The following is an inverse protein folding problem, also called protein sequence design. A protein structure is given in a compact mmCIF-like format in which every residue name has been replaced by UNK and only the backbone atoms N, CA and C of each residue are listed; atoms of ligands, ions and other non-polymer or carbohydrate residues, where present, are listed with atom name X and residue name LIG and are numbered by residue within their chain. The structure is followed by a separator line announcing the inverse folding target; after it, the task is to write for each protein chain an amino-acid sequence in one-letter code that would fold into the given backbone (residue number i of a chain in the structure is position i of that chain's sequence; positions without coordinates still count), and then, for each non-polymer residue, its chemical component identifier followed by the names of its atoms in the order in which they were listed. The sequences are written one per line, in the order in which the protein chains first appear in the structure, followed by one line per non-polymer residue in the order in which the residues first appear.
data_IF_009275312502
#
_entry.id   IF_009275312502
#
_cell.length_a   1.000
_cell.length_b   1.000
_cell.length_c   1.000
_cell.angle_alpha   90.00
_cell.angle_beta   90.00
_cell.angle_gamma   90.00
#
_symmetry.space_group_name_H-M   'P 1'
#
loop_
_entity.id
_entity.type
_entity.pdbx_description
1 polymer ?
#
# COMPACT_ATOMS: atom_id res chain seq x y z
N UNK A 1 1.70 -16.09 -6.61
CA UNK A 1 1.89 -15.68 -5.02
C UNK A 1 0.72 -15.93 -4.55
N UNK A 2 0.94 -16.51 -3.39
CA UNK A 2 0.02 -16.65 -2.47
C UNK A 2 -0.68 -14.94 -1.57
N UNK A 3 -1.64 -14.70 -1.54
CA UNK A 3 -2.32 -13.37 -0.46
C UNK A 3 -1.67 -13.82 0.77
N UNK A 4 -1.84 -14.73 1.03
CA UNK A 4 -1.38 -14.54 2.80
C UNK A 4 0.02 -13.70 3.58
N UNK A 5 1.21 -14.20 2.71
CA UNK A 5 2.53 -13.29 2.65
C UNK A 5 2.18 -12.07 2.70
N UNK A 6 1.54 -11.60 1.75
CA UNK A 6 1.83 -10.01 1.18
C UNK A 6 0.70 -9.16 1.87
N UNK A 7 -0.70 -9.93 2.63
CA UNK A 7 -1.76 -9.89 3.97
C UNK A 7 -0.71 -9.01 4.93
N UNK A 8 0.30 -10.74 5.29
CA UNK A 8 1.09 -10.24 6.73
C UNK A 8 2.36 -8.84 6.48
N UNK A 9 2.83 -8.85 5.51
CA UNK A 9 3.65 -7.45 5.04
C UNK A 9 2.91 -6.66 5.41
N UNK A 10 2.06 -6.41 4.91
CA UNK A 10 1.07 -5.50 4.79
C UNK A 10 0.49 -4.88 6.38
N UNK A 11 0.17 -5.64 7.37
CA UNK A 11 -0.32 -5.60 8.51
C UNK A 11 0.60 -4.91 9.36
N UNK A 12 2.13 -5.91 9.21
CA UNK A 12 3.61 -6.06 10.13
C UNK A 12 3.91 -3.85 9.30
N UNK A 13 3.58 -3.65 8.47
CA UNK A 13 4.24 -2.21 7.92
C UNK A 13 2.98 -1.36 7.85
N UNK A 14 1.49 -1.15 8.20
CA UNK A 14 0.26 -0.59 8.20
C UNK A 14 0.92 0.54 9.25
N UNK A 15 1.35 0.48 10.14
CA UNK A 15 1.64 1.48 11.06
C UNK A 15 2.76 2.43 10.55
N UNK A 16 3.65 2.50 9.66
CA UNK A 16 3.92 3.07 9.25
C UNK A 16 3.54 4.43 8.37
N UNK A 17 2.38 3.97 7.59
CA UNK A 17 1.34 5.02 7.72
C UNK A 17 0.59 5.96 8.27
N UNK A 18 0.31 5.77 9.54
CA UNK A 18 0.33 6.29 10.29
C UNK A 18 1.28 7.69 10.89
N UNK A 19 2.16 7.89 10.44
CA UNK A 19 3.08 9.33 10.21
C UNK A 19 2.71 10.10 8.97
N UNK A 20 2.06 9.45 8.02
CA UNK A 20 1.27 10.58 7.15
C UNK A 20 0.08 11.53 7.59
N UNK A 21 0.33 12.65 7.70
CA UNK A 21 -0.68 13.41 8.48
C UNK A 21 -1.69 13.60 7.25
N UNK A 22 -2.50 12.68 7.73
CA UNK A 22 -4.42 12.93 7.06
C UNK A 22 -4.56 14.11 8.10
N UNK A 23 -4.82 15.24 7.56
CA UNK A 23 -5.32 16.48 8.10
C UNK A 23 -6.91 16.45 8.85
N UNK A 24 -7.41 15.11 8.99
CA UNK A 24 -8.28 14.88 9.63
C UNK A 24 -8.01 13.05 9.93
N UNK A 25 -8.91 12.67 10.92
CA UNK A 25 -8.92 11.17 11.00
C UNK A 25 -9.37 10.60 9.87
N UNK A 26 -8.99 10.12 8.72
CA UNK A 26 -9.20 9.64 7.62
C UNK A 26 -10.72 8.69 7.70
N UNK A 27 -11.84 8.93 6.96
CA UNK A 27 -12.94 8.06 7.25
C UNK A 27 -13.10 7.51 5.48
N UNK A 28 -13.64 6.07 5.72
CA UNK A 28 -13.26 5.64 4.28
C UNK A 28 -12.41 4.88 3.32
N UNK A 29 -12.13 4.14 2.26
CA UNK A 29 -11.81 3.42 1.91
C UNK A 29 -10.73 3.66 0.90
N UNK A 30 -9.15 3.70 1.19
CA UNK A 30 -8.30 3.78 0.81
C UNK A 30 -7.60 2.98 -0.18
N UNK A 31 -7.72 2.85 -1.61
CA UNK A 31 -7.68 1.99 -2.49
C UNK A 31 -6.54 1.80 -3.47
N UNK A 32 -5.75 1.06 -3.32
CA UNK A 32 -3.95 1.28 -3.61
C UNK A 32 -3.72 0.20 -4.84
N UNK A 33 -3.12 0.48 -5.92
CA UNK A 33 -3.22 -0.66 -7.12
C UNK A 33 -1.25 -0.35 -6.38
N UNK A 34 -0.59 -1.61 -6.86
CA UNK A 34 0.79 -2.09 -6.27
C UNK A 34 1.05 -3.21 -7.31
N UNK A 35 2.29 -2.92 -8.12
CA UNK A 35 3.16 -3.92 -9.42
C UNK A 35 4.21 -4.46 -8.39
N UNK A 36 4.58 -5.20 -7.76
CA UNK A 36 5.23 -6.02 -7.34
C UNK A 36 6.39 -7.20 -8.28
N UNK A 37 7.51 -6.35 -8.55
CA UNK A 37 8.58 -7.51 -8.83
C UNK A 37 8.89 -8.35 -8.66
N UNK A 38 9.34 -9.57 -9.44
CA UNK A 38 9.87 -10.78 -8.86
C UNK A 38 10.84 -11.23 -7.46
N UNK A 39 11.45 -9.96 -7.22
CA UNK A 39 12.10 -9.44 -5.92
C UNK A 39 11.75 -9.58 -5.02
N UNK A 40 10.24 -9.27 -4.85
CA UNK A 40 9.31 -8.69 -3.69
C UNK A 40 9.44 -7.04 -4.29
N UNK A 41 10.31 -6.16 -4.59
CA UNK A 41 10.27 -4.72 -4.68
C UNK A 41 8.73 -4.17 -5.16
N UNK A 42 8.38 -3.33 -4.70
CA UNK A 42 7.40 -2.39 -5.35
C UNK A 42 7.72 -1.44 -6.08
N UNK A 43 7.44 -1.94 -7.92
CA UNK A 43 7.85 -1.19 -8.96
C UNK A 43 6.86 0.14 -9.64
N UNK A 44 6.15 -0.11 -9.06
CA UNK A 44 4.99 1.42 -9.29
C UNK A 44 3.69 1.34 -7.93
N UNK A 45 3.35 1.68 -6.88
CA UNK A 45 2.04 2.54 -6.07
C UNK A 45 1.26 3.49 -7.22
N UNK A 46 -0.04 3.17 -7.21
CA UNK A 46 -1.16 4.29 -7.60
C UNK A 46 -2.24 4.22 -6.22
N UNK A 47 -2.95 5.74 -6.02
CA UNK A 47 -3.75 5.20 -5.47
C UNK A 47 -5.04 5.67 -6.63
N UNK A 48 -6.42 4.49 -6.07
CA UNK A 48 -7.09 4.07 -7.52
C UNK A 48 -8.15 5.01 -6.92
N UNK A 49 -8.24 5.00 -5.43
CA UNK A 49 -9.44 6.05 -4.57
C UNK A 49 -9.10 6.29 -3.22
N UNK A 50 -9.61 7.72 -2.67
CA UNK A 50 -8.45 7.59 -1.74
C UNK A 50 -10.07 8.81 -0.73
N UNK A 51 -10.36 8.43 0.12
CA UNK A 51 -10.88 9.73 1.42
C UNK A 51 -10.39 10.72 1.65
N UNK A 52 -9.08 10.50 1.25
CA UNK A 52 -7.78 11.98 1.41
C UNK A 52 -8.25 13.37 0.77
N UNK A 53 -8.67 14.44 1.17
CA UNK A 53 -8.50 15.77 0.04
C UNK A 53 -7.53 16.31 0.34
N UNK A 54 -6.22 15.71 1.14
CA UNK A 54 -5.33 16.18 0.77
C UNK A 54 -4.25 15.39 0.21
N UNK A 55 -3.71 16.00 -1.01
CA UNK A 55 -2.72 15.43 -1.53
C UNK A 55 -1.21 15.49 -1.41
N UNK A 56 -1.06 15.90 -0.08
CA UNK A 56 0.15 15.50 0.47
C UNK A 56 0.17 14.53 1.25
N UNK A 57 -0.74 13.93 1.47
CA UNK A 57 -0.99 12.83 2.79
C UNK A 57 -0.51 11.47 1.71
N UNK A 58 -1.26 11.83 0.27
CA UNK A 58 -1.00 10.70 -0.85
C UNK A 58 0.03 10.58 -1.22
N UNK A 59 0.90 11.90 -1.29
CA UNK A 59 2.82 11.57 -1.52
C UNK A 59 3.01 10.94 -0.49
N UNK A 60 2.94 11.30 0.82
CA UNK A 60 3.49 10.35 2.03
C UNK A 60 3.40 8.93 2.00
N UNK A 61 2.05 8.49 1.89
CA UNK A 61 1.37 7.15 1.55
C UNK A 61 2.61 5.95 0.50
N UNK A 62 2.72 6.83 -0.33
CA UNK A 62 3.69 6.24 -1.94
C UNK A 62 4.54 6.17 -1.58
N UNK A 63 5.60 7.14 -0.61
CA UNK A 63 6.75 7.51 -0.42
C UNK A 63 6.89 6.30 0.88
N UNK A 64 6.47 5.95 1.50
CA UNK A 64 6.57 4.59 2.73
C UNK A 64 6.00 3.37 1.97
N UNK A 65 5.29 3.52 1.03
CA UNK A 65 5.14 2.34 0.00
C UNK A 65 6.44 1.81 -0.73
N UNK A 66 6.96 2.67 -1.29
CA UNK A 66 7.88 2.48 -2.48
C UNK A 66 9.17 1.66 -1.62
N UNK A 67 9.03 1.51 -0.31
CA UNK A 67 10.38 0.98 1.20
C UNK A 67 10.00 -0.14 1.47
N UNK A 68 8.58 -0.50 1.48
CA UNK A 68 7.97 -1.88 1.32
C UNK A 68 9.20 -3.12 0.82
N UNK A 69 9.54 -3.85 1.02
CA UNK A 69 9.95 -5.06 0.52
C UNK A 69 8.78 -6.08 0.82
N UNK A 70 8.36 -6.96 -0.35
CA UNK A 70 7.15 -8.04 -0.03
C UNK A 70 8.45 -9.29 -0.15
N UNK A 71 7.76 -10.10 -0.20
CA UNK A 71 8.58 -11.79 -0.34
C UNK A 71 8.58 -11.89 -1.88
N UNK A 72 9.76 -12.79 -2.12
CA UNK A 72 9.45 -12.84 -3.76
C UNK A 72 8.38 -13.42 -4.45
N UNK A 73 7.87 -13.17 -5.57
CA UNK A 73 6.88 -13.41 -6.14
C UNK A 73 7.43 -14.60 -7.16
N UNK A 74 6.55 -15.59 -6.97
CA UNK A 74 6.87 -16.98 -7.47
C UNK A 74 6.57 -16.65 -8.66
N UNK A 75 7.42 -17.87 -9.65
CA UNK A 75 7.41 -17.72 -11.39
C UNK A 75 8.15 -17.16 -11.75
N UNK A 76 8.95 -15.79 -10.99
CA UNK A 76 9.77 -14.82 -12.07
C UNK A 76 9.34 -13.35 -12.65
N UNK A 77 7.69 -13.51 -12.43
CA UNK A 77 6.88 -12.97 -12.94
C UNK A 77 6.33 -11.74 -11.70
N UNK A 78 6.07 -10.59 -12.49
CA UNK A 78 5.87 -9.68 -11.39
C UNK A 78 4.25 -9.84 -11.22
N UNK A 79 3.49 -9.06 -9.72
CA UNK A 79 2.64 -9.45 -9.29
C UNK A 79 1.26 -7.92 -9.00
N UNK A 80 0.60 -7.85 -9.98
CA UNK A 80 -0.24 -6.67 -9.57
C UNK A 80 -1.44 -7.07 -8.51
N UNK A 81 -1.62 -6.26 -7.70
CA UNK A 81 -2.27 -6.42 -6.58
C UNK A 81 -2.64 -5.19 -5.57
N UNK A 82 -4.06 -5.38 -5.66
CA UNK A 82 -5.07 -4.37 -5.20
C UNK A 82 -5.22 -4.09 -3.96
N UNK A 83 -5.33 -3.25 -2.98
CA UNK A 83 -5.20 -3.36 -1.49
C UNK A 83 -6.05 -2.24 -1.69
N UNK A 84 -7.37 -2.85 -0.25
CA UNK A 84 -7.94 -1.91 0.18
C UNK A 84 -7.91 -1.54 1.73
N UNK A 85 -7.33 -0.47 2.28
CA UNK A 85 -7.28 0.30 3.44
C UNK A 85 -8.78 0.25 3.85
N UNK A 86 -8.93 0.52 4.77
CA UNK A 86 -10.59 0.59 5.09
C UNK A 86 -10.41 2.02 7.17
N UNK A 87 -10.43 2.80 6.85
CA UNK A 87 -10.43 3.63 7.78
C UNK A 87 -11.75 4.46 8.71
N UNK A 88 -12.38 3.71 9.75
CA UNK A 88 -13.16 3.23 10.37
C UNK A 88 -13.24 4.16 11.81
N UNK A 89 -14.45 5.47 11.81
CA UNK A 89 -14.73 5.89 12.65
C UNK A 89 -14.72 5.23 14.47
#
# INVERSE_FOLDING_TARGET
MSREPVRNQIREKIHELEKCSFASEPVGNLVIELTISPNGKIRTAKIVSAPLKNKSAGRCLLDHLKKWQFPPVQDGREAKITIALIFGS
#
